data_IF_192654584676
#
_entry.id   IF_192654584676
#
_cell.length_a   1.000
_cell.length_b   1.000
_cell.length_c   1.000
_cell.angle_alpha   90.00
_cell.angle_beta   90.00
_cell.angle_gamma   90.00
#
_symmetry.space_group_name_H-M   'P 1'
#
loop_
_entity.id
_entity.type
_entity.pdbx_description
1 polymer ?
#
# COMPACT_ATOMS: atom_id res chain seq x y z
N UNK A 1 31.85 -20.70 -40.81
CA UNK A 1 29.81 -21.12 -40.30
C UNK A 1 29.38 -21.18 -39.11
N UNK A 2 30.23 -22.75 -39.26
CA UNK A 2 29.74 -23.50 -37.49
C UNK A 2 29.94 -22.47 -36.22
N UNK A 3 31.24 -21.53 -36.53
CA UNK A 3 31.15 -21.21 -35.15
C UNK A 3 30.68 -20.03 -35.34
N UNK A 4 29.84 -19.21 -36.38
CA UNK A 4 28.95 -17.94 -36.50
C UNK A 4 27.68 -18.43 -36.11
N UNK A 5 27.27 -19.63 -35.93
CA UNK A 5 25.65 -20.29 -35.56
C UNK A 5 25.72 -20.34 -33.86
N UNK A 6 27.06 -21.17 -33.34
CA UNK A 6 27.31 -20.88 -31.84
C UNK A 6 27.21 -19.90 -31.06
N UNK A 7 28.24 -18.92 -31.81
CA UNK A 7 27.92 -17.65 -31.25
C UNK A 7 26.91 -16.79 -31.45
N UNK A 8 25.57 -17.18 -31.86
CA UNK A 8 24.32 -16.39 -32.38
C UNK A 8 23.17 -16.40 -31.51
N UNK A 9 23.83 -18.03 -31.36
CA UNK A 9 22.95 -19.04 -30.27
C UNK A 9 23.27 -18.34 -29.10
N UNK A 10 24.28 -18.82 -28.49
CA UNK A 10 25.01 -17.94 -27.60
C UNK A 10 24.82 -16.74 -26.69
N UNK A 11 24.52 -16.00 -27.46
CA UNK A 11 24.07 -14.44 -27.98
C UNK A 11 22.64 -14.41 -27.08
N UNK A 12 22.22 -15.16 -28.22
CA UNK A 12 20.68 -15.42 -27.92
C UNK A 12 20.17 -15.77 -26.55
N UNK A 13 20.79 -16.46 -26.42
CA UNK A 13 20.83 -17.54 -24.48
C UNK A 13 20.83 -15.74 -23.74
N UNK A 14 21.73 -15.55 -24.01
CA UNK A 14 22.20 -14.43 -22.42
C UNK A 14 21.39 -13.58 -22.93
N UNK A 15 20.68 -12.69 -23.97
CA UNK A 15 19.71 -11.91 -24.20
C UNK A 15 18.92 -12.43 -23.63
N UNK A 16 18.27 -13.35 -23.63
CA UNK A 16 16.94 -14.16 -23.12
C UNK A 16 16.87 -13.63 -21.56
N UNK A 17 17.97 -14.30 -21.04
CA UNK A 17 18.38 -14.55 -19.76
C UNK A 17 18.48 -13.13 -18.82
N UNK A 18 18.73 -12.22 -19.92
CA UNK A 18 19.06 -10.32 -19.60
C UNK A 18 17.38 -9.96 -19.43
N UNK A 19 16.78 -9.96 -20.28
CA UNK A 19 15.48 -9.81 -20.45
C UNK A 19 14.57 -10.51 -19.73
N UNK A 20 14.65 -11.60 -19.08
CA UNK A 20 13.77 -12.44 -18.13
C UNK A 20 13.82 -11.57 -16.60
N UNK A 21 15.33 -11.20 -16.92
CA UNK A 21 16.11 -11.24 -15.47
C UNK A 21 15.07 -9.78 -14.86
N UNK A 22 14.89 -8.58 -16.13
CA UNK A 22 14.74 -7.60 -16.33
C UNK A 22 13.09 -7.22 -15.59
N UNK A 23 12.42 -8.54 -16.63
CA UNK A 23 10.79 -8.98 -16.42
C UNK A 23 10.47 -8.97 -15.23
N UNK A 24 11.32 -9.55 -14.37
CA UNK A 24 11.29 -10.68 -13.18
C UNK A 24 11.63 -9.11 -12.13
N UNK A 25 12.49 -8.63 -11.71
CA UNK A 25 12.52 -6.73 -11.20
C UNK A 25 11.90 -6.19 -11.68
N UNK A 26 10.69 -6.23 -12.79
CA UNK A 26 10.23 -5.11 -12.30
C UNK A 26 8.45 -5.71 -12.20
N UNK A 27 8.17 -7.07 -11.91
CA UNK A 27 7.35 -7.66 -11.23
C UNK A 27 7.65 -7.61 -10.04
N UNK A 28 8.45 -7.98 -9.53
CA UNK A 28 8.63 -8.13 -8.07
C UNK A 28 8.40 -6.13 -7.35
N UNK A 29 8.97 -5.24 -8.20
CA UNK A 29 9.34 -3.86 -7.68
C UNK A 29 7.43 -3.45 -7.45
N UNK A 30 6.89 -3.89 -9.13
CA UNK A 30 5.62 -3.63 -9.10
C UNK A 30 4.95 -3.81 -7.74
N UNK A 31 5.20 -5.58 -7.47
CA UNK A 31 4.84 -5.91 -6.30
C UNK A 31 5.17 -5.69 -4.75
N UNK A 32 5.82 -4.50 -4.56
CA UNK A 32 6.55 -4.57 -3.41
C UNK A 32 5.76 -3.15 -3.49
N UNK A 33 5.89 -2.21 -4.62
CA UNK A 33 5.70 -0.67 -4.28
C UNK A 33 4.24 -0.91 -3.52
N UNK A 34 3.20 -2.33 -4.76
CA UNK A 34 1.86 -1.79 -4.36
C UNK A 34 1.75 -2.39 -2.64
N UNK A 35 2.40 -3.30 -2.37
CA UNK A 35 2.96 -3.65 -0.84
C UNK A 35 2.69 -1.92 0.18
N UNK A 36 3.76 -1.78 -0.40
CA UNK A 36 3.98 -0.64 0.43
C UNK A 36 3.13 0.82 0.70
N UNK A 37 2.37 0.93 -0.40
CA UNK A 37 1.57 1.77 -0.56
C UNK A 37 0.28 1.13 0.40
N UNK A 38 -0.43 -0.12 0.02
CA UNK A 38 -1.18 -0.75 1.17
C UNK A 38 -0.63 -0.63 2.41
N UNK A 39 0.39 -0.73 3.02
CA UNK A 39 0.59 -0.58 4.53
C UNK A 39 1.19 0.87 4.82
N UNK A 40 1.25 1.86 4.08
CA UNK A 40 1.31 3.16 3.96
C UNK A 40 -0.27 3.47 4.00
N UNK A 41 -1.17 3.43 3.43
CA UNK A 41 -2.82 3.30 3.92
C UNK A 41 -2.97 2.99 4.44
N UNK A 42 -2.83 2.07 5.18
CA UNK A 42 -3.51 1.22 6.78
C UNK A 42 -2.85 1.94 7.90
N UNK A 43 -1.58 2.49 7.80
CA UNK A 43 -0.51 3.26 8.67
C UNK A 43 -1.56 5.11 8.69
N UNK A 44 -2.05 5.50 7.56
CA UNK A 44 -2.36 6.40 7.72
C UNK A 44 -4.06 6.42 8.02
N UNK A 45 -4.51 5.21 7.85
CA UNK A 45 -6.03 5.17 8.15
C UNK A 45 -5.75 5.04 9.97
N UNK A 46 -5.24 4.14 10.23
CA UNK A 46 -4.81 3.85 11.67
C UNK A 46 -4.82 5.10 12.38
N UNK A 47 -3.70 5.83 12.15
CA UNK A 47 -3.71 7.28 12.51
C UNK A 47 -4.82 8.37 12.79
N UNK A 48 -5.44 8.29 11.48
CA UNK A 48 -6.56 9.17 10.97
C UNK A 48 -7.59 8.83 11.82
N UNK A 49 -8.00 7.98 12.03
CA UNK A 49 -9.57 7.16 12.76
C UNK A 49 -9.03 7.47 14.29
N UNK A 50 -7.97 6.88 14.90
CA UNK A 50 -7.43 7.53 16.48
C UNK A 50 -7.64 8.53 16.63
N UNK A 51 -6.63 9.62 15.76
CA UNK A 51 -6.96 10.81 16.03
C UNK A 51 -9.05 11.35 16.25
N UNK A 52 -9.83 11.03 15.24
CA UNK A 52 -11.06 11.45 14.87
C UNK A 52 -11.70 10.67 16.36
N UNK A 53 -11.56 9.93 16.55
CA UNK A 53 -12.02 8.97 18.12
C UNK A 53 -11.92 9.95 19.16
N UNK A 54 -10.45 10.24 19.23
CA UNK A 54 -9.72 11.02 20.43
C UNK A 54 -10.51 12.51 20.51
N UNK A 55 -10.19 13.25 19.33
CA UNK A 55 -10.58 14.67 19.64
C UNK A 55 -12.11 14.55 19.72
N UNK A 56 -13.11 13.23 18.59
CA UNK A 56 -14.56 13.31 18.83
C UNK A 56 -15.16 13.41 20.14
N UNK A 57 -14.66 12.46 21.25
CA UNK A 57 -14.20 12.09 22.72
C UNK A 57 -13.80 13.31 23.34
N UNK A 58 -13.24 14.22 23.02
CA UNK A 58 -12.52 15.46 24.10
C UNK A 58 -13.71 16.83 23.58
N UNK A 59 -13.86 16.62 22.23
CA UNK A 59 -15.09 17.46 21.73
C UNK A 59 -16.39 17.52 23.14
N UNK A 60 -16.68 16.02 22.80
CA UNK A 60 -17.76 15.49 23.56
C UNK A 60 -18.19 15.80 24.85
N UNK A 61 -16.38 15.37 25.72
CA UNK A 61 -16.80 16.10 27.38
C UNK A 61 -16.13 17.46 27.64
N UNK A 62 -15.97 18.22 26.42
CA UNK A 62 -15.76 19.78 26.97
C UNK A 62 -17.07 19.94 26.45
N UNK A 63 -18.07 19.61 26.06
CA UNK A 63 -19.97 20.17 25.79
C UNK A 63 -19.60 20.65 24.22
N UNK A 64 -18.51 20.71 23.53
CA UNK A 64 -18.45 21.67 22.30
C UNK A 64 -19.22 21.19 21.21
N UNK A 65 -20.07 21.55 20.52
CA UNK A 65 -20.74 21.25 19.48
C UNK A 65 -20.68 19.74 19.32
N UNK A 66 -21.78 19.04 20.21
CA UNK A 66 -21.84 17.86 20.57
C UNK A 66 -22.24 16.96 19.64
N UNK A 67 -23.27 17.66 18.55
CA UNK A 67 -23.62 16.95 17.27
C UNK A 67 -22.05 16.85 16.46
N UNK A 68 -21.27 17.53 16.06
CA UNK A 68 -19.97 17.62 15.50
C UNK A 68 -18.98 16.12 16.25
N UNK A 69 -18.83 16.38 17.34
CA UNK A 69 -18.35 15.56 18.40
C UNK A 69 -18.59 13.90 18.24
N UNK A 70 -20.14 13.89 18.24
CA UNK A 70 -20.56 12.30 18.04
C UNK A 70 -20.45 12.08 16.46
N UNK A 71 -20.66 12.94 15.48
CA UNK A 71 -20.25 12.55 13.82
C UNK A 71 -18.94 12.12 13.61
N UNK A 72 -18.07 13.14 14.53
CA UNK A 72 -16.43 12.72 14.45
C UNK A 72 -16.31 11.09 14.95
N UNK A 73 -16.77 10.62 16.07
CA UNK A 73 -16.66 9.57 16.83
C UNK A 73 -17.49 8.50 15.68
N UNK A 74 -18.12 8.48 15.09
CA UNK A 74 -19.36 7.60 14.03
C UNK A 74 -18.27 7.27 13.57
N UNK A 75 -17.66 8.47 12.33
CA UNK A 75 -16.69 8.53 11.18
C UNK A 75 -15.69 7.90 11.74
N UNK A 76 -15.26 8.45 12.81
CA UNK A 76 -13.98 7.25 13.29
C UNK A 76 -13.86 6.09 13.31
N UNK A 77 -14.77 5.30 13.80
CA UNK A 77 -15.07 4.08 14.47
C UNK A 77 -15.57 3.15 12.55
N UNK A 78 -16.30 3.83 11.94
CA UNK A 78 -16.38 3.00 10.78
C UNK A 78 -15.36 3.37 9.94
N UNK A 79 -14.14 4.15 9.81
CA UNK A 79 -12.97 4.14 9.41
C UNK A 79 -12.37 3.36 10.01
N UNK A 80 -12.26 2.69 11.56
CA UNK A 80 -11.30 2.05 12.19
C UNK A 80 -11.75 0.69 11.65
N UNK A 81 -13.23 0.41 11.67
CA UNK A 81 -13.91 -0.59 11.01
C UNK A 81 -13.24 -1.40 9.36
N UNK A 82 -13.43 -0.01 9.07
CA UNK A 82 -12.82 -0.81 6.98
C UNK A 82 -11.30 -0.77 7.48
N UNK A 83 -10.88 -0.19 7.90
CA UNK A 83 -9.33 -0.49 7.96
C UNK A 83 -8.56 -1.64 8.65
N UNK A 84 -9.44 -2.07 9.75
CA UNK A 84 -8.82 -3.06 10.60
C UNK A 84 -9.65 -4.35 9.54
N UNK A 85 -10.62 -4.37 8.47
CA UNK A 85 -10.83 -5.25 7.37
C UNK A 85 -10.00 -4.79 6.08
N UNK A 86 -9.43 -4.30 6.07
CA UNK A 86 -8.64 -4.39 5.27
C UNK A 86 -7.03 -4.47 5.41
N UNK A 87 -6.76 -4.24 6.72
CA UNK A 87 -5.35 -4.74 7.43
C UNK A 87 -4.84 -6.33 7.07
#
# INVERSE_FOLDING_TARGET
MINLIMVTQSLEEKFRDIVSSWIRNVEENIIWITSMIKDAALTIGRASYSSMIIIGVIMWCMNIQKYHARRLIYGGIILALITELLA
#
